data_IF_879899405520
#
_entry.id   IF_879899405520
#
_cell.length_a   1.000
_cell.length_b   1.000
_cell.length_c   1.000
_cell.angle_alpha   90.00
_cell.angle_beta   90.00
_cell.angle_gamma   90.00
#
_symmetry.space_group_name_H-M   'P 1'
#
loop_
_entity.id
_entity.type
_entity.pdbx_description
1 polymer ?
#
# COMPACT_ATOMS: atom_id res chain seq x y z
N UNK A 1 37.32 5.41 -35.48
CA UNK A 1 36.98 4.48 -33.83
C UNK A 1 36.93 5.05 -32.41
N UNK A 2 36.55 6.07 -32.54
CA UNK A 2 35.91 6.73 -31.28
C UNK A 2 34.69 7.94 -31.50
N UNK A 3 33.56 7.01 -31.27
CA UNK A 3 32.37 7.99 -30.79
C UNK A 3 31.31 7.11 -30.55
N UNK A 4 31.60 5.76 -29.65
CA UNK A 4 30.33 5.25 -29.66
C UNK A 4 30.23 4.79 -27.78
N UNK A 5 30.70 5.73 -27.12
CA UNK A 5 30.94 5.54 -25.49
C UNK A 5 30.39 6.69 -24.76
N UNK A 6 29.46 7.61 -25.81
CA UNK A 6 29.03 8.90 -24.58
C UNK A 6 27.50 9.14 -24.17
N UNK A 7 26.33 8.22 -25.44
CA UNK A 7 25.39 8.25 -25.04
C UNK A 7 24.87 7.33 -23.64
N UNK A 8 24.93 6.65 -23.08
CA UNK A 8 24.50 5.67 -22.31
C UNK A 8 24.74 6.91 -20.87
N UNK A 9 25.89 7.40 -20.65
CA UNK A 9 25.69 8.14 -19.40
C UNK A 9 24.99 9.45 -19.45
N UNK A 10 24.43 9.85 -20.73
CA UNK A 10 23.85 11.53 -20.29
C UNK A 10 21.87 11.24 -19.88
N UNK A 11 21.29 10.02 -20.37
CA UNK A 11 20.28 9.56 -20.02
C UNK A 11 20.55 9.11 -18.24
N UNK A 12 21.37 9.14 -17.54
CA UNK A 12 21.59 8.44 -16.15
C UNK A 12 21.34 10.15 -15.24
N UNK A 13 22.15 11.29 -15.68
CA UNK A 13 21.98 12.44 -15.32
C UNK A 13 20.89 13.66 -15.34
N UNK A 14 20.47 13.14 -16.24
CA UNK A 14 18.70 13.70 -17.04
C UNK A 14 17.84 12.83 -15.87
N UNK A 15 17.69 11.85 -15.25
CA UNK A 15 16.24 11.26 -14.73
C UNK A 15 16.70 11.95 -12.94
N UNK A 16 17.99 12.01 -12.49
CA UNK A 16 18.45 12.54 -11.45
C UNK A 16 17.94 13.79 -10.82
N UNK A 17 18.82 15.03 -11.92
CA UNK A 17 17.69 16.20 -12.00
C UNK A 17 16.62 17.02 -11.97
N UNK A 18 15.02 15.67 -13.10
CA UNK A 18 14.02 15.87 -12.87
C UNK A 18 13.48 15.33 -11.63
N UNK A 19 14.08 14.02 -10.90
CA UNK A 19 13.50 13.79 -9.33
C UNK A 19 13.84 14.47 -8.25
N UNK A 20 14.51 15.54 -8.01
CA UNK A 20 14.89 16.59 -7.30
C UNK A 20 13.80 17.47 -7.44
N UNK A 21 13.67 17.92 -8.37
CA UNK A 21 12.86 19.13 -8.17
C UNK A 21 11.04 19.41 -7.92
N UNK A 22 10.63 18.01 -7.95
CA UNK A 22 9.45 17.43 -7.02
C UNK A 22 9.70 17.36 -5.90
N UNK A 23 10.37 16.93 -5.53
CA UNK A 23 10.41 16.84 -3.97
C UNK A 23 10.50 18.05 -3.18
N UNK A 24 11.49 18.49 -3.68
CA UNK A 24 11.34 19.81 -2.62
C UNK A 24 10.18 21.06 -2.42
N UNK A 25 9.08 20.53 -3.07
CA UNK A 25 7.74 21.09 -2.74
C UNK A 25 6.62 20.73 -2.25
N UNK A 26 6.85 19.56 -1.85
CA UNK A 26 6.03 18.80 -1.28
C UNK A 26 6.35 18.55 0.15
N UNK A 27 7.57 19.24 0.49
CA UNK A 27 8.33 18.90 2.09
C UNK A 27 8.11 19.96 3.05
N UNK A 28 6.85 20.78 2.79
CA UNK A 28 6.73 21.70 3.69
C UNK A 28 5.19 21.67 4.61
N UNK A 29 5.19 21.16 5.38
CA UNK A 29 4.07 20.85 6.60
C UNK A 29 3.50 19.99 6.68
N UNK A 30 4.20 18.74 7.52
CA UNK A 30 3.80 17.90 8.56
C UNK A 30 4.18 18.20 9.86
N UNK A 31 2.89 18.60 10.69
CA UNK A 31 2.94 19.04 12.45
C UNK A 31 3.10 17.95 12.86
N UNK A 32 4.54 18.06 13.91
CA UNK A 32 4.60 16.62 14.67
C UNK A 32 3.54 16.27 15.72
N UNK A 33 2.90 14.82 15.64
CA UNK A 33 2.46 14.26 16.20
C UNK A 33 2.57 13.67 17.75
N UNK A 34 2.44 14.49 18.92
CA UNK A 34 3.16 14.29 20.17
C UNK A 34 2.06 13.20 20.69
N UNK A 35 2.65 11.97 20.85
CA UNK A 35 2.49 10.72 21.50
C UNK A 35 2.25 10.95 23.44
N UNK A 36 1.26 11.15 23.74
CA UNK A 36 1.07 10.97 25.29
C UNK A 36 -0.31 11.33 25.82
N UNK A 37 -1.09 9.73 26.06
CA UNK A 37 -1.33 9.61 27.48
C UNK A 37 -2.62 8.56 27.27
N UNK A 38 -2.62 7.67 27.87
CA UNK A 38 -3.19 5.98 28.55
C UNK A 38 -4.29 6.66 29.01
N UNK A 39 -5.51 6.13 28.42
CA UNK A 39 -6.82 6.32 29.72
C UNK A 39 -7.22 5.00 29.60
N UNK A 40 -7.14 3.75 30.52
CA UNK A 40 -8.03 3.08 30.58
C UNK A 40 -9.42 3.09 30.60
N UNK A 41 -10.45 2.39 29.97
CA UNK A 41 -11.64 2.46 29.79
C UNK A 41 -12.13 1.07 30.17
N UNK A 42 -12.57 0.97 31.21
CA UNK A 42 -13.11 -0.77 31.87
C UNK A 42 -14.63 -1.18 30.45
N UNK A 43 -14.19 -1.85 30.30
CA UNK A 43 -15.63 -2.51 29.41
C UNK A 43 -17.14 -3.37 30.08
N UNK A 44 -17.70 -2.48 30.34
CA UNK A 44 -18.89 -2.81 31.21
C UNK A 44 -20.42 -1.76 30.33
N UNK A 45 -20.54 -2.04 29.38
CA UNK A 45 -22.19 -2.02 28.76
C UNK A 45 -22.66 -2.45 27.57
N UNK A 46 -22.70 -3.67 27.86
CA UNK A 46 -23.44 -4.41 26.45
C UNK A 46 -25.15 -4.51 26.58
N UNK A 47 -25.83 -4.33 25.60
CA UNK A 47 -27.16 -4.80 25.48
C UNK A 47 -28.29 -3.78 26.67
N UNK A 48 -28.76 -3.04 26.21
CA UNK A 48 -29.71 -2.42 25.70
C UNK A 48 -30.47 -1.37 24.93
N UNK A 49 -30.73 -2.18 23.59
CA UNK A 49 -31.66 -0.84 22.32
C UNK A 49 -32.69 -1.47 23.05
N UNK A 50 -33.53 -0.10 23.05
CA UNK A 50 -35.28 0.29 23.24
C UNK A 50 -35.07 0.94 21.59
N UNK A 51 -35.70 0.45 20.86
CA UNK A 51 -36.70 1.22 19.60
C UNK A 51 -36.90 2.68 20.18
N UNK A 52 -36.17 3.70 20.31
CA UNK A 52 -36.61 5.26 20.64
C UNK A 52 -36.90 5.45 19.32
N UNK A 53 -38.06 6.10 19.05
CA UNK A 53 -38.17 6.26 17.73
C UNK A 53 -37.63 7.86 17.60
N UNK A 54 -35.87 8.31 17.38
CA UNK A 54 -35.62 9.23 17.43
C UNK A 54 -35.90 10.11 16.04
N UNK A 55 -36.73 11.28 16.64
CA UNK A 55 -37.59 12.80 15.75
C UNK A 55 -36.33 12.68 14.67
N UNK A 56 -36.16 12.60 13.58
CA UNK A 56 -35.16 13.48 12.49
C UNK A 56 -35.12 14.41 13.01
N UNK A 57 -33.98 15.15 13.18
CA UNK A 57 -33.52 16.29 13.19
C UNK A 57 -34.35 17.57 11.94
N UNK A 58 -34.85 18.57 11.82
CA UNK A 58 -34.93 19.06 10.77
C UNK A 58 -34.01 18.97 9.39
N UNK A 59 -32.87 19.30 10.22
CA UNK A 59 -31.75 19.04 9.49
C UNK A 59 -31.30 18.03 9.12
N UNK A 60 -31.67 16.89 9.44
CA UNK A 60 -31.07 15.65 9.17
C UNK A 60 -32.11 14.72 8.22
N UNK A 61 -33.59 15.57 7.68
CA UNK A 61 -34.58 15.47 6.58
C UNK A 61 -33.93 16.28 5.36
N UNK A 62 -33.37 17.01 5.51
CA UNK A 62 -32.43 18.10 4.28
C UNK A 62 -31.59 17.60 3.75
N UNK A 63 -30.67 16.58 4.52
CA UNK A 63 -29.35 15.84 3.95
C UNK A 63 -30.04 14.58 3.42
N UNK A 64 -31.19 13.84 3.91
CA UNK A 64 -31.69 12.66 3.49
C UNK A 64 -32.25 12.98 2.00
N UNK A 65 -32.98 14.18 2.11
CA UNK A 65 -33.52 14.69 0.80
C UNK A 65 -32.80 14.68 -0.28
N UNK A 66 -31.47 15.55 0.01
CA UNK A 66 -30.22 15.54 -0.71
C UNK A 66 -29.75 14.54 -1.22
N UNK A 67 -29.43 13.33 -0.22
CA UNK A 67 -28.86 11.98 -0.93
C UNK A 67 -29.81 11.58 -1.71
N UNK A 68 -31.05 11.25 -1.03
CA UNK A 68 -31.93 11.00 -2.34
C UNK A 68 -32.19 11.41 -3.98
N UNK A 69 -31.95 12.47 -3.65
CA UNK A 69 -32.13 13.64 -5.31
C UNK A 69 -30.71 12.82 -5.88
N UNK A 70 -29.55 12.44 -5.65
CA UNK A 70 -28.43 12.08 -5.89
C UNK A 70 -28.70 11.32 -7.58
N UNK A 71 -29.21 10.24 -7.13
CA UNK A 71 -29.13 8.94 -8.54
C UNK A 71 -29.92 9.81 -9.78
N UNK A 72 -30.84 10.89 -8.79
CA UNK A 72 -31.32 11.67 -10.35
C UNK A 72 -30.81 12.21 -11.20
N UNK A 73 -30.28 13.44 -10.09
CA UNK A 73 -29.38 14.31 -10.25
C UNK A 73 -27.70 13.94 -11.40
N UNK A 74 -27.59 12.65 -10.95
CA UNK A 74 -26.02 12.32 -12.06
C UNK A 74 -26.44 11.41 -13.32
N UNK A 75 -28.11 10.96 -13.26
CA UNK A 75 -28.40 10.12 -14.37
C UNK A 75 -28.13 11.61 -15.61
N UNK A 76 -28.24 12.89 -15.76
CA UNK A 76 -28.12 13.72 -16.86
C UNK A 76 -27.55 14.11 -17.55
N UNK A 77 -26.34 12.93 -18.17
CA UNK A 77 -25.40 13.24 -18.51
C UNK A 77 -24.99 13.84 -18.74
N UNK A 78 -24.38 14.45 -17.59
CA UNK A 78 -23.30 15.25 -16.70
C UNK A 78 -21.81 15.32 -17.34
N UNK A 79 -21.06 16.45 -16.84
CA UNK A 79 -19.56 16.30 -17.47
C UNK A 79 -19.32 15.73 -16.19
N UNK A 80 -17.65 15.39 -16.07
CA UNK A 80 -16.66 14.64 -14.91
C UNK A 80 -16.64 16.01 -13.59
N UNK A 81 -16.59 16.87 -13.96
CA UNK A 81 -16.62 18.46 -13.51
C UNK A 81 -17.58 18.56 -12.42
N UNK A 82 -18.78 18.57 -13.29
CA UNK A 82 -20.04 18.72 -12.69
C UNK A 82 -20.48 17.70 -11.62
N UNK A 83 -20.56 16.32 -11.90
CA UNK A 83 -20.43 15.33 -11.36
C UNK A 83 -19.76 15.04 -9.94
N UNK A 84 -18.52 15.62 -9.73
CA UNK A 84 -17.62 16.29 -8.92
C UNK A 84 -18.39 17.23 -7.57
N UNK A 85 -18.46 18.45 -8.22
CA UNK A 85 -19.27 20.07 -8.12
C UNK A 85 -19.94 19.13 -7.23
N UNK A 86 -21.13 18.54 -7.59
CA UNK A 86 -22.18 17.73 -7.26
C UNK A 86 -22.25 17.07 -5.80
N UNK A 87 -21.06 16.03 -5.80
CA UNK A 87 -20.71 15.28 -4.96
C UNK A 87 -19.77 16.09 -3.74
N UNK A 88 -18.75 16.93 -4.28
CA UNK A 88 -18.28 17.92 -2.91
C UNK A 88 -18.93 18.75 -2.78
N UNK A 89 -20.58 19.06 -3.27
CA UNK A 89 -21.16 20.02 -2.25
C UNK A 89 -21.83 18.64 -0.94
N UNK A 90 -22.18 17.96 -1.93
CA UNK A 90 -23.20 16.46 -1.08
C UNK A 90 -21.86 16.43 0.42
N UNK A 91 -20.59 16.35 -0.12
CA UNK A 91 -20.16 16.07 1.34
C UNK A 91 -19.78 17.28 2.28
N UNK A 92 -19.58 18.45 1.83
CA UNK A 92 -19.95 19.76 2.56
C UNK A 92 -21.58 19.77 2.86
N UNK A 93 -22.14 19.35 2.63
CA UNK A 93 -23.51 19.63 3.31
C UNK A 93 -23.37 18.16 4.45
N UNK A 94 -22.80 17.55 4.25
CA UNK A 94 -23.07 16.32 5.71
C UNK A 94 -21.81 16.65 6.82
N UNK A 95 -21.39 17.72 6.53
CA UNK A 95 -20.58 18.54 7.87
C UNK A 95 -21.28 19.71 8.45
N UNK A 96 -22.56 20.21 7.83
CA UNK A 96 -23.32 21.30 8.12
C UNK A 96 -24.27 20.34 9.15
N UNK A 97 -24.76 19.36 9.46
CA UNK A 97 -25.47 18.70 10.48
C UNK A 97 -24.63 18.19 11.38
N UNK A 98 -25.71 17.91 12.48
CA UNK A 98 -24.99 16.69 13.59
C UNK A 98 -24.43 15.73 13.07
N UNK A 99 -23.10 15.21 13.24
CA UNK A 99 -22.43 13.95 12.96
C UNK A 99 -23.36 12.71 12.95
N UNK A 100 -24.42 12.58 14.29
CA UNK A 100 -25.23 11.59 14.63
C UNK A 100 -26.46 11.28 12.72
N UNK A 101 -26.77 12.63 12.70
CA UNK A 101 -27.48 12.76 11.64
C UNK A 101 -26.88 12.30 10.43
N UNK A 102 -26.01 12.95 10.00
CA UNK A 102 -25.57 12.29 8.81
C UNK A 102 -24.72 10.89 8.64
N UNK A 103 -24.12 10.23 9.87
CA UNK A 103 -23.76 9.09 9.81
C UNK A 103 -25.21 8.04 9.66
N UNK A 104 -26.36 8.22 10.40
CA UNK A 104 -27.69 8.11 10.43
C UNK A 104 -28.35 8.03 8.43
N UNK A 105 -28.29 9.39 8.11
CA UNK A 105 -28.50 9.71 7.05
C UNK A 105 -27.75 8.37 5.88
N UNK A 106 -26.30 8.51 6.12
CA UNK A 106 -25.61 8.05 5.24
C UNK A 106 -26.05 6.27 4.91
N UNK A 107 -25.90 6.04 6.35
CA UNK A 107 -26.64 4.43 6.71
C UNK A 107 -27.88 3.85 5.79
N UNK A 108 -28.58 5.01 5.96
CA UNK A 108 -30.18 5.00 5.40
C UNK A 108 -29.56 4.96 3.98
N UNK A 109 -29.13 5.83 3.57
CA UNK A 109 -28.84 5.69 1.43
C UNK A 109 -28.20 4.38 1.29
N UNK A 110 -27.60 4.18 1.81
CA UNK A 110 -26.86 2.68 1.73
C UNK A 110 -27.61 1.51 1.91
N UNK A 111 -28.38 1.28 3.04
CA UNK A 111 -29.70 0.11 2.62
C UNK A 111 -30.37 0.28 2.08
N UNK A 112 -30.53 1.40 1.47
CA UNK A 112 -31.91 1.29 -0.05
C UNK A 112 -31.10 0.44 -1.08
N UNK A 113 -30.17 0.32 -0.90
CA UNK A 113 -29.57 -0.52 -2.08
C UNK A 113 -29.23 0.59 -3.64
N UNK A 114 -29.61 1.66 -3.75
CA UNK A 114 -29.96 2.39 -4.59
C UNK A 114 -28.24 2.59 -5.45
N UNK A 115 -27.30 2.19 -6.19
CA UNK A 115 -26.52 2.22 -7.03
C UNK A 115 -26.97 3.12 -8.35
N UNK A 116 -26.25 4.37 -8.37
CA UNK A 116 -25.96 5.05 -9.32
C UNK A 116 -24.46 5.32 -9.45
N UNK A 117 -24.51 4.87 -11.41
CA UNK A 117 -23.01 5.12 -11.78
C UNK A 117 -22.78 6.72 -11.66
N UNK A 118 -21.17 6.98 -11.32
CA UNK A 118 -21.19 8.10 -11.21
C UNK A 118 -20.41 8.89 -12.81
N UNK A 119 -19.79 7.66 -13.09
CA UNK A 119 -18.71 8.07 -14.56
C UNK A 119 -17.57 8.38 -14.32
N UNK A 120 -17.10 8.88 -13.18
CA UNK A 120 -16.14 8.93 -12.67
C UNK A 120 -15.08 7.97 -12.21
N UNK A 121 -13.76 7.74 -12.34
CA UNK A 121 -13.13 6.88 -12.06
C UNK A 121 -12.81 6.20 -10.48
N UNK A 122 -12.39 5.14 -9.78
CA UNK A 122 -12.14 5.37 -8.59
C UNK A 122 -10.56 5.73 -8.28
N UNK A 123 -10.43 6.88 -7.71
CA UNK A 123 -9.30 7.61 -7.37
C UNK A 123 -8.76 7.74 -5.84
N UNK A 124 -8.02 7.24 -5.34
CA UNK A 124 -7.25 7.39 -4.07
C UNK A 124 -6.25 8.58 -4.30
N UNK A 125 -6.58 9.62 -3.03
CA UNK A 125 -5.75 10.77 -2.69
C UNK A 125 -4.75 10.16 -1.36
N UNK A 126 -4.09 11.07 -0.65
CA UNK A 126 -3.67 11.44 0.05
C UNK A 126 -4.42 10.94 1.53
N UNK A 127 -3.66 10.33 2.45
CA UNK A 127 -3.95 9.83 3.23
C UNK A 127 -5.28 8.48 3.59
N UNK A 128 -5.24 7.95 1.75
CA UNK A 128 -6.33 6.85 1.88
C UNK A 128 -7.56 7.39 1.29
N UNK A 129 -8.14 8.54 1.40
CA UNK A 129 -9.07 9.27 1.22
C UNK A 129 -9.72 8.80 -0.51
N UNK A 130 -10.72 8.49 -0.71
CA UNK A 130 -11.51 8.87 -2.72
C UNK A 130 -11.28 10.69 -2.89
N UNK A 131 -10.36 10.66 -4.01
CA UNK A 131 -10.87 11.72 -4.82
C UNK A 131 -11.93 11.77 -5.51
N UNK A 132 -12.57 10.50 -6.27
CA UNK A 132 -13.88 10.39 -6.94
C UNK A 132 -13.91 8.98 -6.78
N UNK A 133 -14.85 8.72 -6.62
CA UNK A 133 -15.72 6.90 -6.60
C UNK A 133 -16.70 6.60 -8.29
N UNK A 134 -16.69 5.49 -8.34
CA UNK A 134 -17.05 5.27 -9.58
C UNK A 134 -18.68 5.13 -9.44
N UNK A 135 -19.18 4.60 -8.16
CA UNK A 135 -20.63 4.42 -7.72
C UNK A 135 -20.84 5.43 -6.26
N UNK A 136 -22.19 5.87 -6.15
CA UNK A 136 -22.78 6.82 -5.37
C UNK A 136 -22.63 5.45 -3.97
N UNK A 137 -22.73 4.19 -4.00
CA UNK A 137 -22.26 3.76 -2.93
C UNK A 137 -20.88 3.61 -1.97
N UNK A 138 -19.93 3.47 -3.27
CA UNK A 138 -18.22 3.29 -3.33
C UNK A 138 -18.31 4.99 -2.59
N UNK A 139 -18.99 6.15 -3.05
CA UNK A 139 -18.79 7.57 -2.26
C UNK A 139 -19.11 7.63 -1.28
N UNK A 140 -20.56 6.94 -1.02
CA UNK A 140 -21.11 7.10 0.55
C UNK A 140 -20.57 6.21 1.24
N UNK A 141 -19.89 4.96 1.34
CA UNK A 141 -19.26 4.43 1.87
C UNK A 141 -17.74 4.99 2.09
N UNK A 142 -17.45 5.71 1.36
CA UNK A 142 -15.65 6.70 1.46
C UNK A 142 -16.19 7.55 2.77
N UNK A 143 -17.64 8.62 2.44
CA UNK A 143 -17.94 9.52 3.13
C UNK A 143 -17.92 8.96 5.04
N UNK A 144 -18.91 7.78 5.25
CA UNK A 144 -19.00 7.59 6.28
C UNK A 144 -17.90 6.95 7.15
N UNK A 145 -16.90 6.46 6.05
CA UNK A 145 -15.50 5.96 7.06
C UNK A 145 -14.62 7.35 7.02
N UNK A 146 -15.22 8.24 6.72
CA UNK A 146 -14.00 9.92 6.93
C UNK A 146 -15.03 10.25 8.22
N UNK A 147 -16.24 9.92 8.25
CA UNK A 147 -17.33 11.27 9.24
C UNK A 147 -17.17 10.20 10.70
N UNK A 148 -17.08 8.95 10.54
CA UNK A 148 -17.36 7.90 11.89
C UNK A 148 -16.77 6.01 11.21
N UNK A 149 -15.49 5.98 11.84
CA UNK A 149 -14.52 5.19 11.75
C UNK A 149 -15.53 3.59 12.74
N UNK A 150 -16.23 4.02 13.35
CA UNK A 150 -16.81 2.68 14.16
C UNK A 150 -18.14 2.20 13.46
N UNK A 151 -19.06 3.46 13.06
CA UNK A 151 -20.09 3.17 12.23
C UNK A 151 -19.88 2.90 10.60
N UNK A 152 -18.75 3.23 10.27
CA UNK A 152 -18.14 2.64 9.12
C UNK A 152 -18.22 0.74 8.73
N UNK A 153 -16.75 0.31 10.00
CA UNK A 153 -16.72 -0.82 10.68
C UNK A 153 -17.95 -1.71 10.10
N UNK A 154 -18.54 -1.38 11.66
CA UNK A 154 -20.14 -2.02 11.52
C UNK A 154 -20.71 -2.50 10.47
N UNK A 155 -20.95 -1.35 9.63
CA UNK A 155 -21.95 -1.50 8.17
C UNK A 155 -20.84 -2.24 7.46
N UNK A 156 -19.36 -2.57 7.29
CA UNK A 156 -18.83 -3.36 6.56
C UNK A 156 -19.00 -4.60 6.50
N UNK A 157 -19.52 -5.29 7.55
CA UNK A 157 -20.05 -6.41 7.60
C UNK A 157 -21.16 -6.66 6.50
N UNK A 158 -22.39 -5.77 6.30
CA UNK A 158 -23.44 -5.84 5.75
C UNK A 158 -22.91 -5.58 4.12
N UNK A 159 -21.77 -5.38 3.73
CA UNK A 159 -21.03 -4.92 2.78
C UNK A 159 -20.32 -6.95 2.14
N UNK A 160 -20.03 -7.12 3.13
CA UNK A 160 -19.12 -8.55 3.01
C UNK A 160 -20.48 -9.71 2.84
N UNK A 161 -21.84 -9.60 2.76
CA UNK A 161 -22.68 -10.70 2.59
C UNK A 161 -23.08 -10.06 1.12
N UNK A 162 -22.87 -9.11 0.56
CA UNK A 162 -22.76 -9.35 -0.95
C UNK A 162 -21.70 -8.87 -1.70
N UNK A 163 -21.86 -10.06 -2.27
CA UNK A 163 -20.70 -10.08 -3.23
C UNK A 163 -20.59 -9.94 -4.67
N UNK A 164 -21.09 -8.53 -4.82
CA UNK A 164 -21.37 -7.44 -6.11
C UNK A 164 -20.53 -6.30 -6.46
N UNK A 165 -19.61 -6.07 -5.55
CA UNK A 165 -18.44 -5.19 -5.65
C UNK A 165 -17.35 -5.54 -5.16
N UNK A 166 -16.20 -5.40 -5.77
CA UNK A 166 -14.64 -5.43 -5.45
C UNK A 166 -14.49 -4.22 -4.78
N UNK A 167 -15.16 -2.64 -5.28
CA UNK A 167 -14.86 -1.36 -4.80
C UNK A 167 -15.53 -1.37 -3.73
N UNK A 168 -16.65 -1.81 -3.69
CA UNK A 168 -17.23 -1.35 -2.51
C UNK A 168 -16.88 -1.95 -1.10
N UNK A 169 -16.29 -3.50 -1.67
CA UNK A 169 -15.59 -4.14 -0.56
C UNK A 169 -14.15 -3.97 -0.18
N UNK A 170 -13.33 -3.07 -0.93
CA UNK A 170 -11.98 -2.70 -0.83
C UNK A 170 -11.94 -1.09 0.20
N UNK A 171 -13.57 -0.35 -0.15
CA UNK A 171 -14.00 1.15 0.75
C UNK A 171 -13.98 0.40 1.97
N UNK A 172 -14.80 -0.93 2.18
CA UNK A 172 -15.22 -1.56 3.38
C UNK A 172 -14.26 -2.04 4.41
N UNK A 173 -13.22 -2.86 3.67
CA UNK A 173 -11.86 -3.39 3.95
C UNK A 173 -11.44 -2.44 5.00
N UNK A 174 -10.93 -0.83 4.19
CA UNK A 174 -10.03 -0.01 4.75
C UNK A 174 -11.00 0.73 5.99
N UNK A 175 -12.40 0.69 5.81
CA UNK A 175 -13.24 1.21 7.01
C UNK A 175 -12.98 0.53 8.00
N UNK A 176 -13.07 -1.09 8.19
CA UNK A 176 -12.78 -1.96 8.90
C UNK A 176 -10.84 -2.16 9.82
N UNK A 177 -10.36 -1.87 8.85
CA UNK A 177 -9.14 -1.54 9.21
C UNK A 177 -9.13 -0.70 9.88
N UNK A 178 -8.93 0.76 9.46
CA UNK A 178 -8.90 1.98 10.46
C UNK A 178 -9.80 1.77 12.10
N UNK A 179 -10.79 1.05 11.66
CA UNK A 179 -10.77 0.95 13.32
C UNK A 179 -10.40 -0.53 13.96
N UNK A 180 -9.97 -1.24 13.44
CA UNK A 180 -9.24 -2.66 13.69
C UNK A 180 -7.68 -2.48 14.39
N UNK A 181 -6.64 -1.83 13.58
CA UNK A 181 -5.56 -1.18 13.39
C UNK A 181 -4.81 -0.71 14.85
N UNK A 182 -4.97 0.55 14.93
CA UNK A 182 -5.08 0.94 16.27
C UNK A 182 -5.48 -0.19 17.87
N UNK A 183 -6.13 -0.90 17.56
CA UNK A 183 -6.69 -1.89 18.41
C UNK A 183 -5.33 -3.42 18.61
N UNK A 184 -4.75 -3.52 17.47
CA UNK A 184 -4.30 -4.50 16.86
C UNK A 184 -4.96 -5.68 16.67
N UNK A 185 -6.13 -5.56 16.20
CA UNK A 185 -7.25 -6.80 16.07
C UNK A 185 -7.48 -6.76 14.03
N UNK A 186 -6.08 -6.99 13.60
CA UNK A 186 -6.28 -7.10 12.18
C UNK A 186 -6.81 -8.03 11.42
N UNK A 187 -6.72 -9.35 12.35
CA UNK A 187 -6.66 -10.62 11.80
C UNK A 187 -8.34 -10.92 10.55
N UNK A 188 -9.46 -10.29 11.67
CA UNK A 188 -10.59 -10.27 10.87
C UNK A 188 -10.59 -9.41 9.59
N UNK A 189 -9.98 -8.46 9.69
CA UNK A 189 -9.53 -8.05 8.45
C UNK A 189 -8.61 -8.28 7.04
N UNK A 190 -7.80 -9.26 7.35
CA UNK A 190 -7.13 -10.15 6.95
C UNK A 190 -8.02 -11.34 6.30
N UNK A 191 -8.47 -11.89 7.34
CA UNK A 191 -9.29 -13.05 6.62
C UNK A 191 -10.14 -12.52 5.50
N UNK A 192 -10.95 -11.27 5.36
CA UNK A 192 -11.96 -10.84 4.79
C UNK A 192 -10.72 -10.21 3.07
N UNK A 193 -9.39 -9.89 3.51
CA UNK A 193 -8.62 -9.03 2.41
C UNK A 193 -8.06 -10.90 1.85
N UNK A 194 -7.95 -11.81 2.37
CA UNK A 194 -7.54 -13.00 1.52
C UNK A 194 -8.49 -13.45 0.36
N UNK A 195 -10.03 -13.62 1.58
CA UNK A 195 -11.56 -13.65 0.40
C UNK A 195 -11.30 -12.85 -0.71
N UNK A 196 -10.94 -11.70 -0.82
CA UNK A 196 -11.41 -10.78 -1.75
C UNK A 196 -10.56 -11.28 -3.17
N UNK A 197 -8.95 -11.32 -2.97
CA UNK A 197 -8.11 -11.76 -3.68
C UNK A 197 -7.77 -13.03 -4.12
N UNK A 198 -9.06 -14.01 -3.33
CA UNK A 198 -8.87 -14.96 -4.10
C UNK A 198 -10.14 -15.45 -4.72
N UNK A 199 -11.13 -14.34 -5.10
CA UNK A 199 -12.00 -14.62 -6.36
C UNK A 199 -11.41 -14.38 -7.52
N UNK A 200 -11.75 -15.32 -8.09
CA UNK A 200 -11.32 -15.43 -9.41
C UNK A 200 -12.17 -14.59 -10.68
N UNK A 201 -13.62 -14.34 -10.20
CA UNK A 201 -14.42 -13.40 -10.90
C UNK A 201 -13.44 -11.99 -11.16
N UNK A 202 -13.33 -11.50 -9.95
CA UNK A 202 -12.79 -10.09 -9.59
C UNK A 202 -11.33 -10.04 -10.36
N UNK A 203 -10.50 -11.19 -10.07
CA UNK A 203 -9.13 -11.17 -10.54
C UNK A 203 -9.28 -11.02 -12.19
N UNK A 204 -9.92 -11.78 -13.21
CA UNK A 204 -10.32 -11.86 -14.65
C UNK A 204 -10.83 -10.41 -14.93
N UNK A 205 -11.22 -9.75 -14.34
CA UNK A 205 -11.26 -7.93 -14.88
C UNK A 205 -11.70 -7.43 -13.37
N UNK A 206 -10.09 -6.96 -13.28
CA UNK A 206 -9.46 -6.20 -12.03
C UNK A 206 -10.01 -5.02 -11.82
N UNK A 207 -11.35 -4.26 -10.99
CA UNK A 207 -11.22 -3.06 -10.72
C UNK A 207 -10.09 -2.20 -10.23
N UNK A 208 -10.07 -1.47 -10.09
CA UNK A 208 -9.39 -0.20 -9.39
C UNK A 208 -9.12 -0.92 -8.03
N UNK A 209 -10.38 -0.57 -7.10
CA UNK A 209 -10.34 -1.10 -6.10
C UNK A 209 -10.71 -2.54 -5.57
N UNK A 210 -10.58 -3.33 -6.18
CA UNK A 210 -9.94 -4.94 -6.44
C UNK A 210 -8.06 -4.84 -6.39
N UNK A 211 -7.54 -3.99 -7.26
CA UNK A 211 -6.08 -3.52 -7.00
C UNK A 211 -6.48 -3.36 -5.78
N UNK A 212 -6.64 -2.42 -5.40
CA UNK A 212 -6.36 -1.47 -3.69
C UNK A 212 -6.52 -2.58 -2.80
N UNK A 213 -6.73 -3.61 -3.23
CA UNK A 213 -7.06 -4.67 -2.08
C UNK A 213 -5.83 -5.67 -1.79
N UNK A 214 -4.81 -5.31 -2.88
CA UNK A 214 -3.24 -5.74 -2.64
C UNK A 214 -2.86 -4.49 -1.71
N UNK A 215 -3.29 -3.58 -1.51
CA UNK A 215 -2.44 -2.60 -0.42
C UNK A 215 -2.81 -2.83 0.66
N UNK A 216 -4.21 -3.29 1.05
CA UNK A 216 -4.75 -4.06 1.90
C UNK A 216 -4.26 -5.39 2.69
N UNK A 217 -3.93 -6.07 1.42
CA UNK A 217 -3.15 -7.33 1.92
C UNK A 217 -1.26 -7.02 2.61
N UNK A 218 -1.41 -5.74 1.70
CA UNK A 218 0.15 -5.22 2.67
C UNK A 218 0.12 -4.57 4.17
N UNK A 219 -0.61 -4.10 4.61
CA UNK A 219 -1.36 -3.23 5.23
C UNK A 219 -1.55 -4.56 6.71
N UNK A 220 -2.62 -5.74 6.15
CA UNK A 220 -2.86 -6.32 7.46
C UNK A 220 -1.54 -7.41 7.20
N UNK A 221 -0.52 -7.92 6.83
CA UNK A 221 0.29 -8.74 6.24
C UNK A 221 -0.01 -9.87 6.12
N UNK A 222 -0.84 -10.03 5.37
CA UNK A 222 -1.50 -11.08 4.50
C UNK A 222 -0.70 -12.05 3.41
N UNK A 223 0.76 -12.82 4.01
CA UNK A 223 1.29 -13.29 3.64
C UNK A 223 1.29 -14.45 3.17
N UNK A 224 0.12 -14.94 3.04
CA UNK A 224 -0.50 -16.14 2.26
C UNK A 224 -0.84 -15.93 1.28
N UNK A 225 -0.90 -14.53 0.80
CA UNK A 225 -1.58 -13.85 -0.52
C UNK A 225 -0.01 -14.37 -1.82
N UNK A 226 1.17 -14.39 -1.34
CA UNK A 226 2.32 -14.85 -2.01
C UNK A 226 2.13 -15.72 -2.98
N UNK A 227 1.69 -16.59 -3.09
CA UNK A 227 1.43 -17.65 -4.04
C UNK A 227 0.31 -16.96 -5.19
N UNK A 228 -0.45 -16.44 -4.84
CA UNK A 228 -1.07 -15.66 -5.48
C UNK A 228 -0.90 -14.61 -6.51
N UNK A 229 0.04 -13.74 -5.97
CA UNK A 229 0.52 -12.69 -6.27
C UNK A 229 2.20 -13.43 -7.18
N UNK A 230 2.65 -14.62 -6.68
CA UNK A 230 3.45 -14.83 -8.05
C UNK A 230 2.26 -15.66 -9.13
N UNK A 231 1.26 -16.34 -8.90
CA UNK A 231 0.42 -16.84 -10.32
C UNK A 231 0.27 -15.58 -11.16
N UNK A 232 0.21 -14.45 -10.18
CA UNK A 232 -0.44 -12.80 -10.99
C UNK A 232 0.36 -12.62 -12.19
N UNK A 233 1.58 -12.52 -11.70
CA UNK A 233 3.01 -12.03 -12.36
C UNK A 233 3.42 -12.71 -13.68
N UNK A 234 2.51 -14.13 -14.03
CA UNK A 234 2.57 -14.43 -15.17
C UNK A 234 1.95 -13.78 -16.70
N UNK A 235 2.72 -13.70 -17.76
CA UNK A 235 2.71 -12.80 -18.79
C UNK A 235 0.95 -12.83 -19.16
N UNK A 236 0.47 -14.08 -18.86
CA UNK A 236 -0.85 -14.35 -19.44
C UNK A 236 -2.14 -13.37 -18.72
N UNK A 237 -1.77 -13.16 -17.27
CA UNK A 237 -2.12 -12.25 -16.61
C UNK A 237 -3.11 -10.33 -17.37
N UNK A 238 -4.05 -10.45 -16.35
CA UNK A 238 -4.15 -8.91 -17.03
C UNK A 238 -2.97 -7.96 -16.80
N UNK A 239 -2.68 -6.80 -17.67
CA UNK A 239 -1.43 -5.84 -16.78
C UNK A 239 -1.42 -5.35 -15.60
N UNK A 240 -2.70 -4.95 -15.05
CA UNK A 240 -2.86 -4.15 -14.74
C UNK A 240 -2.71 -4.77 -12.98
N UNK A 241 -3.11 -6.19 -13.17
CA UNK A 241 -2.95 -7.85 -11.90
C UNK A 241 -1.43 -7.80 -11.50
N UNK A 242 -0.67 -8.09 -12.89
CA UNK A 242 1.04 -7.78 -12.46
C UNK A 242 1.66 -6.74 -11.78
N UNK A 243 1.36 -5.88 -12.50
CA UNK A 243 1.55 -4.22 -11.88
C UNK A 243 1.28 -4.54 -10.18
N UNK A 244 0.22 -4.43 -10.10
CA UNK A 244 -0.69 -4.75 -8.69
C UNK A 244 0.19 -5.57 -7.90
N UNK A 245 0.56 -6.94 -8.79
CA UNK A 245 1.28 -7.89 -7.78
C UNK A 245 2.60 -7.68 -7.24
N UNK A 246 3.37 -7.17 -8.39
CA UNK A 246 4.73 -6.90 -8.08
C UNK A 246 4.74 -5.58 -7.06
N UNK A 247 3.84 -4.74 -7.28
CA UNK A 247 3.94 -3.90 -6.00
C UNK A 247 3.37 -4.01 -5.01
N UNK A 248 2.72 -4.96 -4.64
CA UNK A 248 2.28 -5.63 -3.36
C UNK A 248 3.64 -6.09 -2.86
N UNK A 249 4.51 -7.14 -3.52
CA UNK A 249 5.07 -7.93 -3.13
C UNK A 249 6.46 -7.22 -2.80
N UNK A 250 6.60 -6.28 -3.50
CA UNK A 250 7.77 -4.78 -3.15
C UNK A 250 7.26 -3.78 -1.85
N UNK A 251 6.03 -3.98 -1.41
CA UNK A 251 5.41 -3.28 -0.08
C UNK A 251 5.50 -4.25 0.88
N UNK A 252 5.58 -5.33 0.56
CA UNK A 252 5.53 -6.26 1.95
C UNK A 252 6.94 -6.47 2.99
N UNK A 253 7.68 -5.95 1.61
CA UNK A 253 9.44 -6.09 1.88
C UNK A 253 9.67 -4.94 2.66
N UNK A 254 8.96 -3.88 2.08
CA UNK A 254 9.48 -2.31 2.91
C UNK A 254 8.79 -2.05 3.73
N UNK A 255 7.40 -2.21 4.39
CA UNK A 255 6.90 -2.09 5.42
C UNK A 255 7.28 -2.82 6.56
N UNK A 256 7.69 -4.48 6.32
CA UNK A 256 7.81 -5.52 7.38
C UNK A 256 9.24 -6.19 7.32
N UNK A 257 10.09 -5.26 6.71
CA UNK A 257 11.40 -6.32 6.20
C UNK A 257 11.71 -7.48 7.23
N UNK A 258 12.10 -7.25 7.97
CA UNK A 258 12.33 -7.30 9.61
C UNK A 258 11.78 -8.99 9.54
N UNK A 259 9.86 -8.98 9.75
CA UNK A 259 9.41 -9.96 9.33
C UNK A 259 9.06 -10.66 8.42
N UNK A 260 8.82 -10.01 7.03
CA UNK A 260 8.32 -10.78 5.50
C UNK A 260 10.16 -11.52 4.77
N UNK A 261 11.42 -10.68 5.45
CA UNK A 261 12.13 -11.84 4.78
C UNK A 261 12.83 -12.96 5.40
N UNK A 262 12.60 -13.31 6.18
CA UNK A 262 13.06 -14.77 7.25
C UNK A 262 11.68 -15.59 6.39
N UNK A 263 10.68 -15.12 6.81
CA UNK A 263 9.57 -16.06 5.84
C UNK A 263 9.79 -16.38 4.44
N UNK A 264 10.12 -15.22 3.46
CA UNK A 264 10.77 -15.49 2.25
C UNK A 264 11.58 -16.18 1.89
N UNK A 265 12.61 -16.02 2.91
CA UNK A 265 14.09 -17.16 2.64
C UNK A 265 13.47 -18.49 2.89
N UNK A 266 12.67 -18.83 3.84
CA UNK A 266 12.40 -19.84 4.59
C UNK A 266 11.59 -20.68 3.74
N UNK A 267 10.48 -20.07 2.92
CA UNK A 267 9.51 -20.90 2.00
C UNK A 267 10.10 -20.84 0.64
N UNK A 268 10.68 -21.54 0.54
CA UNK A 268 11.42 -22.29 -0.72
C UNK A 268 10.77 -22.44 -2.18
N UNK A 269 9.29 -22.58 -1.55
CA UNK A 269 8.53 -22.52 -2.94
C UNK A 269 7.74 -21.15 -3.31
N UNK A 270 7.86 -20.57 -2.39
CA UNK A 270 7.64 -19.23 -3.18
C UNK A 270 8.45 -17.91 -3.90
N UNK A 271 7.95 -17.75 -5.03
CA UNK A 271 8.33 -16.52 -5.96
C UNK A 271 9.48 -17.99 -6.89
N UNK A 272 9.43 -19.16 -6.82
CA UNK A 272 10.58 -20.34 -7.27
C UNK A 272 10.43 -19.34 -9.11
N UNK A 273 9.05 -19.28 -10.14
CA UNK A 273 8.78 -18.99 -11.17
C UNK A 273 9.49 -17.61 -10.99
N UNK A 274 9.93 -17.05 -10.20
CA UNK A 274 10.22 -15.61 -10.24
C UNK A 274 11.51 -14.91 -9.44
N UNK A 275 12.72 -15.94 -9.70
CA UNK A 275 13.80 -15.85 -9.02
C UNK A 275 14.59 -14.50 -9.07
N UNK A 276 14.80 -13.73 -10.24
CA UNK A 276 14.75 -12.39 -10.03
C UNK A 276 14.09 -11.39 -9.60
N UNK A 277 13.10 -11.89 -9.25
CA UNK A 277 12.13 -11.08 -8.68
C UNK A 277 12.62 -10.90 -6.86
N UNK A 278 12.49 -12.18 -6.76
CA UNK A 278 12.92 -12.51 -5.12
C UNK A 278 14.25 -12.20 -4.71
N UNK A 279 15.02 -12.37 -5.72
CA UNK A 279 16.69 -11.43 -5.33
C UNK A 279 16.58 -10.11 -5.56
N UNK A 280 15.60 -9.28 -6.25
CA UNK A 280 15.21 -7.81 -6.40
C UNK A 280 14.50 -7.57 -4.80
N UNK A 281 13.93 -8.20 -4.23
CA UNK A 281 12.76 -7.89 -2.19
C UNK A 281 14.10 -8.56 -1.79
N UNK A 282 14.92 -9.77 -2.18
CA UNK A 282 15.81 -9.66 -0.96
C UNK A 282 17.02 -8.84 -0.78
N UNK A 283 17.03 -8.39 -2.02
CA UNK A 283 18.47 -7.09 -2.00
C UNK A 283 17.73 -5.70 -1.11
N UNK A 284 16.54 -5.63 -0.52
CA UNK A 284 16.24 -4.70 0.25
C UNK A 284 16.39 -4.71 1.57
N UNK A 285 16.57 -5.45 1.95
CA UNK A 285 17.47 -6.02 3.67
C UNK A 285 18.61 -4.51 3.58
N UNK A 286 18.05 -4.23 5.22
CA UNK A 286 19.19 -3.47 5.82
C UNK A 286 19.90 -4.42 5.99
N UNK A 287 21.40 -4.46 6.31
CA UNK A 287 22.17 -5.11 6.55
C UNK A 287 22.91 -4.73 7.59
N UNK A 288 22.24 -3.82 8.54
CA UNK A 288 22.64 -3.17 10.01
C UNK A 288 21.75 -4.05 11.04
N UNK A 289 20.73 -4.18 10.32
CA UNK A 289 19.73 -4.93 11.09
C UNK A 289 19.86 -6.31 11.03
N UNK A 290 20.76 -7.00 12.32
CA UNK A 290 20.78 -8.33 12.24
C UNK A 290 19.81 -9.46 11.69
N UNK A 291 18.42 -9.29 12.11
CA UNK A 291 17.25 -10.19 11.73
C UNK A 291 17.48 -10.23 10.13
N UNK A 292 17.57 -9.21 9.67
CA UNK A 292 17.24 -8.92 8.28
C UNK A 292 18.86 -9.90 7.52
N UNK A 293 19.87 -9.55 8.17
CA UNK A 293 21.36 -9.54 7.34
C UNK A 293 21.32 -11.25 7.82
N UNK A 294 20.52 -11.80 8.40
CA UNK A 294 20.62 -13.75 8.76
C UNK A 294 19.69 -13.81 7.58
N UNK A 295 18.31 -13.06 7.33
CA UNK A 295 18.18 -13.72 6.06
C UNK A 295 18.91 -13.87 5.01
N UNK A 296 19.45 -12.79 4.49
CA UNK A 296 20.57 -12.72 3.47
C UNK A 296 21.48 -13.88 3.74
N UNK A 297 22.10 -13.92 4.61
CA UNK A 297 23.36 -15.20 4.81
C UNK A 297 22.33 -16.43 4.96
N UNK A 298 21.20 -16.49 5.28
CA UNK A 298 20.38 -18.05 5.22
C UNK A 298 19.56 -17.90 3.39
N UNK A 299 20.01 -17.25 2.62
CA UNK A 299 19.22 -16.91 1.20
C UNK A 299 20.85 -17.16 0.61
N UNK A 300 21.53 -17.16 0.65
CA UNK A 300 23.12 -17.07 0.17
C UNK A 300 23.75 -18.00 -0.10
N UNK A 301 22.87 -18.82 0.98
CA UNK A 301 23.68 -20.30 1.31
C UNK A 301 22.40 -21.41 0.88
N UNK A 302 21.24 -21.14 0.15
CA UNK A 302 20.41 -22.26 0.09
C UNK A 302 21.04 -22.37 -1.64
N UNK A 303 20.51 -23.80 -1.82
CA UNK A 303 20.72 -24.68 -2.61
C UNK A 303 20.68 -24.69 -4.29
N UNK A 304 19.13 -24.28 -4.12
CA UNK A 304 18.12 -23.93 -4.94
C UNK A 304 17.89 -22.45 -5.71
N UNK A 305 18.89 -21.26 -5.06
CA UNK A 305 18.96 -19.92 -5.81
C UNK A 305 20.72 -20.36 -6.57
N UNK A 306 19.80 -20.21 -8.15
CA UNK A 306 21.02 -20.13 -9.62
C UNK A 306 21.42 -18.75 -9.09
N UNK A 307 22.92 -19.22 -10.31
CA UNK A 307 23.93 -18.12 -10.04
C UNK A 307 23.79 -17.24 -10.63
N UNK A 308 22.79 -17.24 -11.59
CA UNK A 308 22.08 -15.50 -12.02
C UNK A 308 21.26 -14.85 -11.13
N UNK A 309 20.21 -15.20 -10.73
CA UNK A 309 19.70 -15.20 -8.92
C UNK A 309 20.58 -14.44 -8.43
N UNK A 310 21.54 -15.04 -7.11
CA UNK A 310 22.49 -14.69 -6.53
C UNK A 310 23.11 -13.53 -7.17
N UNK A 311 23.46 -13.66 -8.25
CA UNK A 311 24.57 -12.21 -8.98
C UNK A 311 23.45 -10.73 -9.26
N UNK A 312 22.16 -11.47 -9.46
CA UNK A 312 21.22 -10.23 -9.16
C UNK A 312 20.87 -9.41 -8.21
N UNK A 313 20.81 -10.59 -7.15
CA UNK A 313 20.46 -9.91 -5.89
C UNK A 313 22.27 -8.93 -5.69
N UNK A 314 23.14 -9.59 -5.63
CA UNK A 314 24.35 -9.17 -5.62
C UNK A 314 24.34 -7.57 -6.40
N UNK A 315 24.15 -7.23 -7.45
CA UNK A 315 24.29 -6.11 -8.11
C UNK A 315 23.14 -4.85 -7.85
N UNK A 316 22.23 -5.62 -7.13
CA UNK A 316 21.21 -4.71 -6.46
C UNK A 316 21.30 -4.41 -5.06
N UNK A 317 22.07 -4.97 -4.16
CA UNK A 317 22.15 -5.01 -2.48
C UNK A 317 22.96 -3.36 -2.43
N UNK A 318 22.18 -2.44 -1.64
CA UNK A 318 20.65 -2.31 -1.04
C UNK A 318 20.50 -1.45 -2.21
N UNK A 319 19.23 -2.17 -2.49
CA UNK A 319 18.24 -2.17 -3.34
C UNK A 319 16.97 -0.98 -2.50
N UNK A 320 17.57 0.33 -2.63
CA UNK A 320 16.28 1.40 -2.25
C UNK A 320 15.75 2.04 -3.37
N UNK A 321 15.46 1.30 -4.39
CA UNK A 321 14.17 1.85 -5.11
C UNK A 321 13.02 1.70 -4.34
N UNK A 322 11.82 2.75 -4.80
CA UNK A 322 10.35 2.83 -3.86
C UNK A 322 9.33 3.02 -4.99
N UNK A 323 8.51 2.02 -5.13
CA UNK A 323 7.00 2.89 -5.72
C UNK A 323 6.43 3.92 -5.22
N UNK A 324 6.35 5.03 -5.67
CA UNK A 324 5.18 5.62 -5.10
C UNK A 324 3.92 5.79 -5.61
N UNK A 325 3.01 5.67 -4.47
CA UNK A 325 1.40 5.44 -4.88
C UNK A 325 0.95 6.01 -3.71
N UNK A 326 -0.47 6.71 -4.26
CA UNK A 326 -1.43 6.92 -3.22
C UNK A 326 -2.83 5.83 -2.79
N UNK A 327 -2.29 5.03 -1.82
CA UNK A 327 -2.98 4.22 -1.36
C UNK A 327 -4.53 4.37 -0.61
N UNK A 328 -5.79 3.07 -0.37
CA UNK A 328 -6.57 3.56 1.17
C UNK A 328 -5.74 3.40 1.91
N UNK A 329 -4.52 2.53 1.81
CA UNK A 329 -4.52 2.21 3.72
C UNK A 329 -3.08 2.19 3.93
N UNK A 330 -1.71 1.70 3.15
CA UNK A 330 -0.72 2.31 3.22
C UNK A 330 -0.01 3.22 3.12
N UNK A 331 1.13 3.70 3.19
CA UNK A 331 1.71 4.84 2.46
C UNK A 331 3.11 5.02 1.72
N UNK A 332 3.40 4.91 0.63
CA UNK A 332 4.59 5.22 0.07
C UNK A 332 5.99 5.66 0.82
N UNK A 333 6.93 5.00 1.36
CA UNK A 333 8.14 5.43 1.82
C UNK A 333 8.96 5.81 1.12
N UNK A 334 9.31 6.68 0.39
CA UNK A 334 11.26 6.80 -0.39
C UNK A 334 12.03 6.96 0.67
N UNK A 335 13.30 6.02 0.67
CA UNK A 335 14.48 6.15 1.16
C UNK A 335 14.95 7.78 1.00
N UNK A 336 14.84 8.53 2.25
CA UNK A 336 16.10 9.55 1.97
C UNK A 336 16.87 9.37 1.38
N UNK A 337 18.09 10.47 1.01
CA UNK A 337 19.79 10.12 0.56
C UNK A 337 20.49 9.70 2.17
N UNK A 338 20.02 10.07 2.91
CA UNK A 338 21.11 10.01 3.92
C UNK A 338 20.69 8.55 4.21
N UNK A 339 19.32 7.92 4.39
CA UNK A 339 19.17 6.57 4.40
C UNK A 339 19.33 5.71 3.70
N UNK A 340 19.27 5.95 2.76
CA UNK A 340 20.01 5.00 1.73
C UNK A 340 21.63 5.45 1.31
N UNK A 341 22.86 6.60 1.19
CA UNK A 341 23.66 6.27 2.11
C UNK A 341 24.18 5.30 3.24
N UNK A 342 23.08 5.52 4.04
CA UNK A 342 23.53 4.27 5.34
C UNK A 342 23.44 3.30 5.26
N UNK A 343 22.61 2.97 4.50
CA UNK A 343 21.90 1.24 3.51
C UNK A 343 23.31 1.27 2.80
N UNK A 344 24.24 1.96 1.98
CA UNK A 344 24.83 1.39 1.44
C UNK A 344 26.08 1.22 2.11
N UNK A 345 26.56 2.01 3.24
CA UNK A 345 27.69 1.63 3.90
C UNK A 345 27.37 0.11 5.06
N UNK A 346 26.35 -0.03 5.25
CA UNK A 346 26.00 -1.21 6.08
C UNK A 346 26.78 -2.37 4.79
N UNK A 347 25.61 -2.37 3.60
CA UNK A 347 25.84 -3.32 2.54
C UNK A 347 27.75 -3.80 2.40
N UNK A 348 28.04 -2.22 2.30
CA UNK A 348 29.59 -2.52 2.00
C UNK A 348 30.55 -3.18 3.14
N UNK A 349 29.81 -2.85 4.96
CA UNK A 349 30.26 -3.19 5.53
C UNK A 349 30.03 -5.19 5.37
N UNK A 350 28.81 -5.54 5.27
CA UNK A 350 28.20 -6.88 4.92
C UNK A 350 29.31 -7.85 4.00
N UNK A 351 29.27 -7.04 2.35
CA UNK A 351 29.96 -7.94 1.75
C UNK A 351 31.31 -8.16 1.77
N UNK A 352 31.98 -7.49 2.70
CA UNK A 352 33.23 -6.83 3.10
C UNK A 352 33.74 -8.33 4.25
N UNK A 353 32.69 -8.61 4.97
CA UNK A 353 32.81 -9.61 5.60
C UNK A 353 32.72 -11.34 5.35
N UNK A 354 31.56 -10.72 4.23
CA UNK A 354 31.32 -12.23 4.41
C UNK A 354 32.22 -12.81 2.72
N UNK A 355 32.95 -11.85 2.27
CA UNK A 355 34.28 -12.34 1.32
C UNK A 355 35.23 -13.18 1.87
N UNK A 356 35.22 -13.25 3.16
CA UNK A 356 36.66 -13.99 3.86
C UNK A 356 35.59 -15.02 5.22
N UNK A 357 34.46 -15.36 4.35
CA UNK A 357 33.63 -16.56 4.66
C UNK A 357 33.80 -17.30 3.90
N UNK A 358 34.41 -18.74 4.13
CA UNK A 358 34.23 -19.96 3.36
C UNK A 358 32.59 -20.54 2.86
N UNK A 359 31.74 -20.36 3.74
CA UNK A 359 30.46 -20.37 3.47
C UNK A 359 29.60 -19.61 2.41
N UNK A 360 30.70 -18.87 1.84
CA UNK A 360 30.19 -18.14 0.65
C UNK A 360 31.45 -18.24 -0.54
N UNK A 361 32.15 -19.06 -0.82
CA UNK A 361 32.82 -19.16 -1.83
C UNK A 361 31.92 -19.08 -3.55
N UNK A 362 31.05 -19.66 -3.03
CA UNK A 362 30.33 -19.32 -4.32
C UNK A 362 29.86 -18.71 -4.81
N UNK A 363 30.03 -17.24 -4.29
CA UNK A 363 29.72 -16.08 -4.50
C UNK A 363 30.83 -15.05 -4.60
N UNK A 364 31.95 -15.32 -4.48
CA UNK A 364 32.93 -14.48 -4.62
C UNK A 364 33.29 -13.71 -5.46
N UNK A 365 33.54 -13.89 -6.63
CA UNK A 365 33.33 -12.97 -7.86
C UNK A 365 32.46 -11.82 -8.17
N UNK A 366 31.24 -12.43 -7.51
CA UNK A 366 30.32 -10.94 -7.61
C UNK A 366 30.58 -10.18 -6.18
N UNK A 367 31.20 -10.92 -5.02
CA UNK A 367 31.13 -10.37 -3.58
C UNK A 367 32.05 -8.73 -4.40
N UNK A 368 33.58 -9.00 -5.08
CA UNK A 368 34.28 -8.56 -5.45
C UNK A 368 33.38 -6.97 -6.22
N UNK A 369 32.69 -7.77 -7.34
CA UNK A 369 31.97 -6.40 -7.97
C UNK A 369 30.73 -5.53 -7.29
N UNK A 370 30.47 -6.30 -5.95
CA UNK A 370 29.66 -5.64 -5.07
C UNK A 370 30.29 -4.69 -4.57
N UNK A 371 31.00 -4.92 -4.10
CA UNK A 371 32.32 -4.29 -3.04
C UNK A 371 32.83 -3.15 -4.03
N UNK A 372 33.04 -3.27 -4.94
CA UNK A 372 34.08 -2.07 -5.63
C UNK A 372 32.16 -0.88 -5.84
N UNK A 373 31.36 -1.34 -6.81
CA UNK A 373 30.37 -0.66 -6.19
C UNK A 373 30.12 -0.16 -5.49
N UNK A 374 29.91 -0.68 -4.01
CA UNK A 374 29.33 -0.30 -2.69
C UNK A 374 30.45 0.83 -2.63
N UNK A 375 31.75 0.77 -2.69
CA UNK A 375 33.14 1.72 -2.05
C UNK A 375 32.47 2.83 -2.95
N UNK A 376 32.55 2.63 -4.24
CA UNK A 376 32.24 4.22 -4.93
C UNK A 376 30.84 5.03 -4.43
N UNK A 377 29.95 3.78 -4.31
CA UNK A 377 28.89 4.78 -3.78
C UNK A 377 28.78 5.47 -2.53
N UNK A 378 29.55 5.00 -1.24
CA UNK A 378 29.54 5.30 -0.04
C UNK A 378 30.83 6.38 -0.25
N UNK A 379 31.63 6.70 -0.79
CA UNK A 379 32.39 7.54 -1.40
C UNK A 379 31.67 8.58 -1.58
N UNK A 380 31.20 8.20 -2.77
CA UNK A 380 30.02 9.54 -3.36
C UNK A 380 29.30 10.26 -2.08
N UNK A 381 28.88 9.31 -1.04
CA UNK A 381 27.66 9.65 -0.52
C UNK A 381 28.87 10.61 0.99
N UNK A 382 29.60 10.09 1.36
CA UNK A 382 30.30 11.01 2.51
C UNK A 382 30.74 12.57 1.34
N UNK A 383 31.39 12.87 0.22
CA UNK A 383 31.64 13.61 -0.76
C UNK A 383 30.30 14.64 -0.74
N UNK A 384 29.01 13.78 -0.65
CA UNK A 384 27.57 14.65 -0.54
C UNK A 384 27.27 14.77 0.51
N UNK A 385 28.30 15.20 1.94
CA UNK A 385 27.56 15.17 3.22
C UNK A 385 26.33 14.12 3.68
N UNK A 386 25.99 13.35 3.14
CA UNK A 386 24.84 12.59 3.44
C UNK A 386 25.45 11.42 4.35
N UNK A 387 26.69 11.35 4.41
CA UNK A 387 27.81 10.45 5.49
C UNK A 387 28.70 11.13 6.13
N UNK A 388 28.88 10.79 7.39
CA UNK A 388 30.28 11.32 8.23
C UNK A 388 31.33 10.34 7.41
N UNK A 389 32.76 10.88 7.53
CA UNK A 389 33.76 10.04 6.84
C UNK A 389 33.81 8.31 7.63
#
# INVERSE_FOLDING_TARGET
>A
MRSRLNKKFAWAALAAVLGAGLAWTLWREQPRAESGAESRITSEAMNRHSPNRRRTSPNGAVVDALLNSLPQRLAAGLSRDEVTAILDRAAAALLEVPRADAVAALIAFLDRGTNGQTGLMFQVESGGKLRSAPSLRVWALDQLGRLDVVSAADYSARIYSNHDSADEWAVALRNQWRQAAPSGQIEPVRRRVLELISDAGWASVPSVGFLEALDLSVATLAWEAVPSFERWLDSSQPTALRGGAWVALDRLTMEVPGDFLPLLVERKEWLRSQPLLRAGLVARADLSVARERMAVERYLQRDDVATSEGKRFLELLPNVSATVSHNLVTTARTPTPQQAARLDRAALAGVREWREQSKFARWAEEFVAAEVRLSESVASAVRGGYLQP
#
